data_IF_783991653885
#
_entry.id   IF_783991653885
#
_cell.length_a   1.000
_cell.length_b   1.000
_cell.length_c   1.000
_cell.angle_alpha   90.00
_cell.angle_beta   90.00
_cell.angle_gamma   90.00
#
_symmetry.space_group_name_H-M   'P 1'
#
loop_
_entity.id
_entity.type
_entity.pdbx_description
1 polymer ?
2 non-polymer ?
3 non-polymer ?
4 non-polymer ?
5 non-polymer ?
6 water ?
#
# COMPACT_ATOMS: atom_id res chain seq x y z
N UNK A 1 -22.26 -3.62 -7.52
CA UNK A 1 -21.51 -4.19 -6.41
C UNK A 1 -20.93 -3.03 -5.58
N UNK A 2 -20.22 -3.38 -4.53
CA UNK A 2 -19.54 -2.42 -3.68
C UNK A 2 -18.29 -1.94 -4.43
N UNK A 3 -17.72 -0.84 -3.96
CA UNK A 3 -16.59 -0.23 -4.63
C UNK A 3 -15.36 -0.33 -3.72
N UNK A 4 -14.21 -0.57 -4.34
CA UNK A 4 -12.97 -0.65 -3.60
C UNK A 4 -12.03 0.36 -4.20
N UNK A 5 -11.27 1.01 -3.32
CA UNK A 5 -10.20 1.88 -3.72
C UNK A 5 -8.99 1.57 -2.93
N UNK A 6 -7.83 1.68 -3.57
CA UNK A 6 -6.60 1.58 -2.76
C UNK A 6 -5.46 2.11 -3.52
N UNK A 7 -4.45 2.62 -2.82
CA UNK A 7 -3.32 3.23 -3.55
C UNK A 7 -1.98 2.84 -2.98
N UNK A 8 -0.97 2.99 -3.85
CA UNK A 8 0.47 2.72 -3.50
C UNK A 8 1.34 3.81 -4.06
N UNK A 9 2.32 4.29 -3.27
CA UNK A 9 3.21 5.36 -3.74
C UNK A 9 4.24 4.75 -4.70
N UNK A 10 4.57 5.44 -5.76
CA UNK A 10 5.61 4.93 -6.69
C UNK A 10 6.92 5.27 -5.96
N UNK A 11 7.74 4.26 -5.74
CA UNK A 11 9.06 4.44 -5.07
C UNK A 11 10.11 3.40 -5.57
N UNK A 12 11.36 3.65 -5.22
CA UNK A 12 12.44 2.79 -5.65
C UNK A 12 12.29 1.38 -5.07
N UNK A 13 11.53 1.23 -4.00
CA UNK A 13 11.40 -0.10 -3.41
C UNK A 13 9.95 -0.49 -3.16
N UNK A 14 9.48 -1.58 -3.77
CA UNK A 14 8.13 -2.09 -3.48
C UNK A 14 8.48 -3.49 -2.80
N UNK A 15 8.05 -3.70 -1.57
CA UNK A 15 8.40 -4.87 -0.73
C UNK A 15 7.43 -6.03 -0.74
N UNK A 16 7.84 -7.14 -0.13
CA UNK A 16 6.91 -8.25 0.00
C UNK A 16 5.85 -7.84 1.06
N UNK A 17 6.17 -6.84 1.89
CA UNK A 17 5.18 -6.34 2.89
C UNK A 17 4.04 -5.67 2.05
N UNK A 18 4.38 -4.83 1.07
CA UNK A 18 3.35 -4.22 0.16
C UNK A 18 2.50 -5.27 -0.51
N UNK A 19 3.20 -6.31 -1.01
CA UNK A 19 2.50 -7.43 -1.67
C UNK A 19 1.51 -8.14 -0.74
N UNK A 20 2.00 -8.59 0.39
CA UNK A 20 1.20 -9.36 1.33
C UNK A 20 0.05 -8.57 1.97
N UNK A 21 0.31 -7.31 2.33
CA UNK A 21 -0.71 -6.46 3.02
C UNK A 21 -1.75 -5.85 2.06
N UNK A 22 -1.36 -5.62 0.83
CA UNK A 22 -2.15 -4.95 -0.17
C UNK A 22 -2.34 -5.66 -1.49
N UNK A 23 -1.32 -5.68 -2.36
CA UNK A 23 -1.47 -6.23 -3.69
C UNK A 23 -2.19 -7.59 -3.76
N UNK A 24 -1.88 -8.45 -2.81
CA UNK A 24 -2.50 -9.80 -2.76
C UNK A 24 -4.06 -9.62 -2.61
N UNK A 25 -4.46 -8.69 -1.74
CA UNK A 25 -5.91 -8.43 -1.55
C UNK A 25 -6.52 -7.91 -2.85
N UNK A 26 -5.82 -6.98 -3.54
CA UNK A 26 -6.33 -6.36 -4.77
C UNK A 26 -6.67 -7.47 -5.82
N UNK A 27 -5.77 -8.41 -5.95
CA UNK A 27 -5.93 -9.52 -6.90
C UNK A 27 -7.10 -10.40 -6.45
N UNK A 28 -7.18 -10.64 -5.16
CA UNK A 28 -8.26 -11.42 -4.58
C UNK A 28 -9.66 -10.82 -4.84
N UNK A 29 -9.79 -9.51 -4.60
CA UNK A 29 -11.08 -8.86 -4.67
C UNK A 29 -11.51 -8.30 -5.99
N UNK A 30 -10.59 -8.11 -6.92
CA UNK A 30 -10.95 -7.46 -8.18
C UNK A 30 -12.18 -7.95 -8.94
N UNK A 31 -12.47 -9.24 -8.88
CA UNK A 31 -13.62 -9.72 -9.65
C UNK A 31 -14.96 -9.49 -8.96
N UNK A 32 -14.93 -9.32 -7.66
CA UNK A 32 -16.13 -9.15 -6.84
C UNK A 32 -16.59 -7.70 -6.59
N UNK A 33 -15.74 -6.73 -6.89
CA UNK A 33 -16.08 -5.31 -6.64
C UNK A 33 -15.75 -4.40 -7.79
N UNK A 34 -16.25 -3.15 -7.71
CA UNK A 34 -15.83 -2.15 -8.66
C UNK A 34 -14.53 -1.73 -8.01
N UNK A 35 -13.44 -1.76 -8.76
CA UNK A 35 -12.09 -1.51 -8.18
C UNK A 35 -11.28 -0.44 -8.83
N UNK A 36 -10.78 0.50 -8.02
CA UNK A 36 -9.93 1.55 -8.49
C UNK A 36 -8.60 1.34 -7.72
N UNK A 37 -7.51 1.27 -8.45
CA UNK A 37 -6.17 1.06 -7.84
C UNK A 37 -5.28 2.12 -8.40
N UNK A 38 -4.72 2.91 -7.51
CA UNK A 38 -4.06 4.14 -7.90
C UNK A 38 -2.60 4.14 -7.62
N UNK A 39 -1.86 4.83 -8.51
CA UNK A 39 -0.41 5.08 -8.32
C UNK A 39 -0.37 6.54 -7.85
N UNK A 40 -0.17 6.67 -6.54
CA UNK A 40 -0.24 7.99 -5.81
C UNK A 40 0.95 8.89 -5.92
N UNK A 41 1.22 9.37 -7.15
CA UNK A 41 2.41 10.15 -7.42
C UNK A 41 2.35 11.54 -6.72
N UNK A 42 1.14 12.03 -6.52
CA UNK A 42 1.03 13.33 -5.77
C UNK A 42 1.39 13.14 -4.32
N UNK A 43 1.13 11.93 -3.76
CA UNK A 43 1.55 11.66 -2.41
C UNK A 43 3.04 11.43 -2.41
N UNK A 44 3.53 10.82 -3.49
CA UNK A 44 5.00 10.61 -3.49
C UNK A 44 5.81 11.87 -3.30
N UNK A 45 5.39 12.95 -3.95
CA UNK A 45 6.09 14.20 -3.84
C UNK A 45 5.97 14.95 -2.50
N UNK A 46 5.35 14.33 -1.51
CA UNK A 46 5.26 14.97 -0.14
C UNK A 46 6.70 14.94 0.50
N UNK A 47 7.58 14.21 -0.19
CA UNK A 47 9.02 14.25 0.16
C UNK A 47 9.73 14.43 -1.20
N UNK A 48 10.89 15.06 -1.19
CA UNK A 48 11.62 15.27 -2.42
C UNK A 48 11.82 14.00 -3.23
N UNK A 49 11.61 14.11 -4.52
CA UNK A 49 11.77 12.99 -5.46
C UNK A 49 12.61 13.44 -6.62
N UNK A 50 13.60 12.61 -7.01
CA UNK A 50 14.38 12.94 -8.22
C UNK A 50 13.35 12.75 -9.35
N UNK A 51 13.17 13.76 -10.16
CA UNK A 51 12.12 13.69 -11.22
C UNK A 51 12.28 12.51 -12.17
N UNK A 52 13.53 12.23 -12.60
CA UNK A 52 13.70 11.10 -13.52
C UNK A 52 13.31 9.78 -12.82
N UNK A 53 13.75 9.59 -11.59
CA UNK A 53 13.46 8.34 -10.86
C UNK A 53 11.94 8.24 -10.61
N UNK A 54 11.36 9.36 -10.25
CA UNK A 54 9.85 9.37 -10.05
C UNK A 54 9.11 8.89 -11.29
N UNK A 55 9.37 9.50 -12.45
CA UNK A 55 8.74 9.07 -13.70
C UNK A 55 8.97 7.54 -13.89
N UNK A 56 10.20 7.07 -13.74
CA UNK A 56 10.46 5.57 -13.87
C UNK A 56 9.71 4.74 -12.85
N UNK A 57 9.67 5.19 -11.60
CA UNK A 57 9.02 4.47 -10.51
C UNK A 57 7.54 4.41 -10.72
N UNK A 58 7.00 5.42 -11.36
CA UNK A 58 5.52 5.37 -11.63
C UNK A 58 5.23 4.26 -12.64
N UNK A 59 6.07 4.19 -13.69
CA UNK A 59 5.93 3.14 -14.74
C UNK A 59 6.18 1.79 -14.10
N UNK A 60 7.23 1.68 -13.27
CA UNK A 60 7.54 0.41 -12.56
C UNK A 60 6.39 -0.13 -11.73
N UNK A 61 5.81 0.76 -10.92
CA UNK A 61 4.69 0.38 -10.13
C UNK A 61 3.47 -0.03 -10.94
N UNK A 62 3.20 0.66 -12.05
CA UNK A 62 2.11 0.27 -12.95
C UNK A 62 2.43 -1.16 -13.46
N UNK A 63 3.70 -1.42 -13.85
CA UNK A 63 4.09 -2.79 -14.32
C UNK A 63 3.93 -3.81 -13.23
N UNK A 64 4.29 -3.46 -11.99
CA UNK A 64 4.16 -4.41 -10.88
C UNK A 64 2.66 -4.69 -10.60
N UNK A 65 1.83 -3.66 -10.65
CA UNK A 65 0.37 -3.87 -10.43
C UNK A 65 -0.11 -4.95 -11.48
N UNK A 66 0.24 -4.73 -12.76
CA UNK A 66 -0.17 -5.67 -13.85
C UNK A 66 0.49 -7.05 -13.70
N UNK A 67 1.78 -7.05 -13.32
CA UNK A 67 2.50 -8.33 -13.09
C UNK A 67 1.96 -9.23 -12.03
N UNK A 68 1.46 -8.65 -10.92
CA UNK A 68 0.92 -9.45 -9.85
C UNK A 68 -0.49 -9.96 -10.23
N UNK A 69 -1.04 -9.41 -11.30
CA UNK A 69 -2.35 -9.90 -11.78
C UNK A 69 -3.53 -8.97 -11.86
N UNK A 70 -3.35 -7.68 -11.55
CA UNK A 70 -4.47 -6.76 -11.67
C UNK A 70 -4.88 -6.74 -13.12
N UNK A 71 -6.18 -6.93 -13.35
CA UNK A 71 -6.68 -7.09 -14.70
C UNK A 71 -7.46 -5.89 -15.07
N UNK A 72 -7.01 -5.19 -16.11
CA UNK A 72 -7.69 -3.97 -16.55
C UNK A 72 -9.12 -4.12 -17.01
N UNK A 73 -9.62 -5.36 -17.16
CA UNK A 73 -11.01 -5.51 -17.58
C UNK A 73 -11.85 -5.65 -16.34
N UNK A 74 -11.18 -5.83 -15.19
CA UNK A 74 -11.83 -6.00 -13.90
C UNK A 74 -11.65 -4.76 -13.01
N UNK A 75 -10.57 -4.04 -13.24
CA UNK A 75 -10.22 -2.92 -12.34
C UNK A 75 -9.74 -1.76 -13.11
N UNK A 76 -9.78 -0.59 -12.47
CA UNK A 76 -9.33 0.61 -13.11
C UNK A 76 -7.99 0.98 -12.47
N UNK A 77 -6.93 0.93 -13.25
CA UNK A 77 -5.58 1.26 -12.75
C UNK A 77 -5.19 2.62 -13.30
N UNK A 78 -4.86 3.58 -12.42
CA UNK A 78 -4.54 4.89 -12.93
C UNK A 78 -3.59 5.68 -12.04
N UNK A 79 -3.05 6.73 -12.59
CA UNK A 79 -2.11 7.60 -11.92
C UNK A 79 -2.86 8.80 -11.31
N UNK A 80 -2.69 8.95 -10.02
CA UNK A 80 -3.36 10.03 -9.21
C UNK A 80 -3.33 11.44 -9.90
N UNK A 81 -2.16 11.87 -10.34
CA UNK A 81 -2.00 13.19 -10.97
C UNK A 81 -2.75 13.38 -12.27
N UNK A 82 -3.11 12.29 -12.93
CA UNK A 82 -3.78 12.39 -14.20
C UNK A 82 -5.27 12.62 -14.01
N UNK A 83 -5.72 12.72 -12.76
CA UNK A 83 -7.19 12.92 -12.47
C UNK A 83 -7.18 14.16 -11.55
N UNK A 84 -7.40 15.35 -12.16
CA UNK A 84 -7.35 16.62 -11.40
C UNK A 84 -8.28 16.67 -10.17
N UNK A 85 -9.34 15.88 -10.20
CA UNK A 85 -10.34 15.85 -9.12
C UNK A 85 -9.72 15.55 -7.78
N UNK A 86 -8.64 14.75 -7.78
CA UNK A 86 -8.01 14.40 -6.51
C UNK A 86 -7.48 15.69 -5.83
N UNK A 87 -6.68 16.45 -6.56
CA UNK A 87 -6.19 17.74 -6.05
C UNK A 87 -7.40 18.67 -5.63
N UNK A 88 -8.45 18.72 -6.44
CA UNK A 88 -9.59 19.64 -6.16
C UNK A 88 -10.34 19.24 -4.87
N UNK A 89 -10.63 17.96 -4.75
CA UNK A 89 -11.33 17.45 -3.55
C UNK A 89 -10.41 17.54 -2.35
N UNK A 90 -9.08 17.41 -2.56
CA UNK A 90 -8.16 17.50 -1.44
C UNK A 90 -8.23 18.93 -0.86
N UNK A 91 -8.36 19.91 -1.75
CA UNK A 91 -8.38 21.30 -1.23
C UNK A 91 -9.64 21.44 -0.34
N UNK A 92 -10.79 21.07 -0.89
CA UNK A 92 -12.06 21.17 -0.13
C UNK A 92 -11.97 20.46 1.21
N UNK A 93 -11.44 19.22 1.22
CA UNK A 93 -11.26 18.54 2.47
C UNK A 93 -10.23 19.19 3.47
N UNK A 94 -9.17 19.77 2.94
CA UNK A 94 -8.19 20.50 3.75
C UNK A 94 -8.88 21.68 4.47
N UNK A 95 -9.93 22.26 3.83
CA UNK A 95 -10.61 23.42 4.45
C UNK A 95 -11.52 22.97 5.56
N UNK A 96 -11.79 21.69 5.66
CA UNK A 96 -12.64 21.22 6.77
C UNK A 96 -11.92 20.36 7.83
N UNK A 97 -10.64 20.06 7.60
CA UNK A 97 -9.88 19.27 8.61
C UNK A 97 -9.18 20.30 9.51
N UNK A 98 -8.96 19.98 10.77
CA UNK A 98 -8.29 20.90 11.66
C UNK A 98 -6.80 20.59 11.66
N UNK A 99 -6.00 21.60 11.83
CA UNK A 99 -4.54 21.41 11.90
C UNK A 99 -4.15 20.36 12.96
N UNK A 100 -4.80 20.41 14.13
CA UNK A 100 -4.49 19.48 15.18
C UNK A 100 -4.80 18.03 14.78
N UNK A 101 -5.80 17.82 13.92
CA UNK A 101 -6.13 16.48 13.49
C UNK A 101 -4.98 15.92 12.64
N UNK A 102 -4.38 16.79 11.84
CA UNK A 102 -3.29 16.38 10.95
C UNK A 102 -2.01 16.10 11.75
N UNK A 103 -1.74 16.94 12.73
CA UNK A 103 -0.53 16.84 13.54
C UNK A 103 -0.39 15.58 14.36
N UNK A 104 -1.53 14.95 14.67
CA UNK A 104 -1.57 13.76 15.51
C UNK A 104 -1.50 12.50 14.68
N UNK A 105 -1.37 12.66 13.40
CA UNK A 105 -1.28 11.48 12.52
C UNK A 105 0.09 10.80 12.80
N UNK A 106 0.10 9.48 13.02
CA UNK A 106 1.40 8.84 13.32
C UNK A 106 2.28 8.84 12.11
N UNK A 107 1.69 8.68 10.93
CA UNK A 107 2.49 8.69 9.71
C UNK A 107 3.24 10.02 9.62
N UNK A 108 2.53 11.13 9.83
CA UNK A 108 3.18 12.44 9.79
C UNK A 108 4.26 12.49 10.86
N UNK A 109 3.91 12.14 12.07
CA UNK A 109 4.88 12.21 13.15
C UNK A 109 6.18 11.46 12.83
N UNK A 110 6.05 10.23 12.30
CA UNK A 110 7.24 9.45 11.98
C UNK A 110 8.05 10.04 10.84
N UNK A 111 7.38 10.34 9.74
CA UNK A 111 8.06 10.92 8.59
C UNK A 111 8.73 12.26 8.87
N UNK A 112 8.23 13.00 9.85
CA UNK A 112 8.78 14.35 10.15
C UNK A 112 9.72 14.48 11.34
N UNK A 113 9.92 13.38 12.06
CA UNK A 113 10.75 13.41 13.29
C UNK A 113 12.19 13.82 13.04
N UNK A 114 12.78 14.48 14.05
CA UNK A 114 14.14 14.93 14.01
C UNK A 114 14.38 15.78 12.80
N UNK A 115 13.29 16.25 12.23
CA UNK A 115 13.38 17.09 11.05
C UNK A 115 13.59 18.54 11.43
N UNK A 116 14.13 19.32 10.50
CA UNK A 116 14.50 20.71 10.76
C UNK A 116 13.55 21.74 10.16
N UNK A 117 13.06 21.43 8.97
CA UNK A 117 12.12 22.27 8.27
C UNK A 117 11.32 21.22 7.54
N UNK A 118 10.06 21.02 7.96
CA UNK A 118 9.22 20.03 7.39
C UNK A 118 8.37 20.60 6.22
N UNK A 119 8.25 19.83 5.16
CA UNK A 119 7.48 20.26 4.02
C UNK A 119 5.96 20.11 4.27
N UNK A 120 5.17 21.13 3.88
CA UNK A 120 3.74 21.13 4.17
C UNK A 120 2.94 19.94 3.63
N UNK A 121 3.37 19.37 2.50
CA UNK A 121 2.63 18.25 1.94
C UNK A 121 2.60 17.08 2.89
N UNK A 122 3.64 16.94 3.68
CA UNK A 122 3.73 15.83 4.62
C UNK A 122 2.59 15.99 5.62
N UNK A 123 2.32 17.25 6.03
CA UNK A 123 1.24 17.48 6.98
C UNK A 123 -0.13 17.31 6.38
N UNK A 124 -0.30 17.75 5.13
CA UNK A 124 -1.59 17.67 4.43
C UNK A 124 -1.73 16.40 3.60
N UNK A 125 -0.91 15.45 3.95
CA UNK A 125 -0.97 14.12 3.26
C UNK A 125 -2.41 13.49 3.42
N UNK A 126 -3.04 13.54 4.61
CA UNK A 126 -4.35 12.95 4.79
C UNK A 126 -5.51 13.44 3.98
N UNK A 127 -5.72 14.75 3.85
CA UNK A 127 -6.91 15.16 3.04
C UNK A 127 -6.82 14.68 1.60
N UNK A 128 -5.60 14.63 1.06
CA UNK A 128 -5.48 14.10 -0.27
C UNK A 128 -5.85 12.56 -0.28
N UNK A 129 -5.45 11.80 0.72
CA UNK A 129 -5.78 10.35 0.73
C UNK A 129 -7.29 10.21 0.93
N UNK A 130 -7.84 11.11 1.74
CA UNK A 130 -9.27 11.07 1.94
C UNK A 130 -9.99 11.38 0.67
N UNK A 131 -9.54 12.35 -0.10
CA UNK A 131 -10.18 12.67 -1.37
C UNK A 131 -10.03 11.41 -2.31
N UNK A 132 -8.84 10.80 -2.30
CA UNK A 132 -8.63 9.58 -3.17
C UNK A 132 -9.74 8.55 -2.94
N UNK A 133 -10.08 8.27 -1.68
CA UNK A 133 -11.07 7.26 -1.31
C UNK A 133 -12.51 7.76 -1.54
N UNK A 134 -12.80 8.98 -1.03
CA UNK A 134 -14.17 9.51 -1.16
C UNK A 134 -14.68 9.90 -2.54
N UNK A 135 -13.80 10.23 -3.47
CA UNK A 135 -14.23 10.57 -4.81
C UNK A 135 -15.00 9.47 -5.49
N UNK A 136 -14.71 8.23 -5.12
CA UNK A 136 -15.32 7.10 -5.84
C UNK A 136 -16.45 6.41 -5.12
N UNK A 137 -16.90 7.02 -4.05
CA UNK A 137 -18.00 6.47 -3.29
C UNK A 137 -17.61 5.13 -2.79
N UNK A 138 -16.35 5.06 -2.35
CA UNK A 138 -15.79 3.86 -1.87
C UNK A 138 -16.40 3.24 -0.63
N UNK A 139 -16.63 1.92 -0.69
CA UNK A 139 -17.11 1.16 0.44
C UNK A 139 -15.95 0.53 1.22
N UNK A 140 -14.97 -0.03 0.51
CA UNK A 140 -13.90 -0.80 1.19
C UNK A 140 -12.50 -0.34 0.73
N UNK A 141 -11.56 -0.26 1.65
CA UNK A 141 -10.19 0.18 1.29
C UNK A 141 -9.27 -0.84 1.86
N UNK A 142 -8.78 -1.73 0.99
CA UNK A 142 -7.91 -2.80 1.47
C UNK A 142 -6.50 -2.22 1.61
N UNK A 143 -5.94 -2.36 2.79
CA UNK A 143 -4.60 -1.89 3.06
C UNK A 143 -4.00 -2.72 4.16
N UNK A 144 -2.76 -2.45 4.44
CA UNK A 144 -2.13 -3.06 5.60
C UNK A 144 -2.43 -2.16 6.84
N UNK A 145 -2.11 -2.65 8.00
CA UNK A 145 -2.40 -1.94 9.26
C UNK A 145 -1.90 -0.50 9.40
N UNK A 146 -0.77 -0.15 8.76
CA UNK A 146 -0.22 1.19 8.89
C UNK A 146 -1.13 2.30 8.32
N UNK A 147 -2.12 1.93 7.53
CA UNK A 147 -2.99 2.99 6.90
C UNK A 147 -4.33 3.17 7.65
N UNK A 148 -4.50 2.38 8.71
CA UNK A 148 -5.78 2.33 9.43
C UNK A 148 -6.14 3.72 9.92
N UNK A 149 -5.16 4.37 10.51
CA UNK A 149 -5.36 5.74 11.10
C UNK A 149 -5.78 6.77 10.03
N UNK A 150 -5.13 6.75 8.87
CA UNK A 150 -5.55 7.63 7.76
C UNK A 150 -6.98 7.32 7.33
N UNK A 151 -7.36 6.04 7.33
CA UNK A 151 -8.69 5.70 6.92
C UNK A 151 -9.68 6.19 8.00
N UNK A 152 -9.27 6.16 9.24
CA UNK A 152 -10.12 6.62 10.35
C UNK A 152 -10.37 8.14 10.16
N UNK A 153 -9.32 8.89 9.80
CA UNK A 153 -9.49 10.38 9.56
C UNK A 153 -10.34 10.59 8.33
N UNK A 154 -10.20 9.73 7.29
CA UNK A 154 -11.04 9.86 6.13
C UNK A 154 -12.53 9.74 6.54
N UNK A 155 -12.85 8.75 7.36
CA UNK A 155 -14.24 8.49 7.81
C UNK A 155 -14.72 9.79 8.58
N UNK A 156 -13.85 10.34 9.42
CA UNK A 156 -14.16 11.56 10.25
C UNK A 156 -14.51 12.72 9.28
N UNK A 157 -13.69 12.91 8.25
CA UNK A 157 -13.93 13.99 7.25
C UNK A 157 -15.19 13.75 6.45
N UNK A 158 -15.46 12.50 6.03
CA UNK A 158 -16.65 12.23 5.22
C UNK A 158 -17.91 12.57 6.09
N UNK A 159 -17.85 12.16 7.34
CA UNK A 159 -18.97 12.37 8.28
C UNK A 159 -19.17 13.88 8.49
N UNK A 160 -18.06 14.58 8.68
CA UNK A 160 -18.08 16.04 8.90
C UNK A 160 -18.64 16.75 7.66
N UNK A 161 -18.14 16.38 6.47
CA UNK A 161 -18.66 16.96 5.29
C UNK A 161 -20.21 16.66 5.17
N UNK A 162 -20.64 15.43 5.38
CA UNK A 162 -22.02 15.05 5.20
C UNK A 162 -22.94 15.88 6.15
N UNK A 163 -22.47 16.00 7.35
CA UNK A 163 -23.16 16.73 8.42
C UNK A 163 -23.29 18.23 8.07
N UNK A 164 -22.22 18.86 7.62
CA UNK A 164 -22.26 20.30 7.26
C UNK A 164 -22.99 20.67 5.95
N UNK A 165 -22.83 19.83 4.91
CA UNK A 165 -23.32 20.18 3.58
C UNK A 165 -24.39 19.27 2.97
N UNK A 166 -24.66 18.17 3.65
CA UNK A 166 -25.63 17.20 3.20
C UNK A 166 -24.99 15.85 2.85
N UNK A 167 -25.76 14.80 2.98
CA UNK A 167 -25.23 13.48 2.72
C UNK A 167 -24.74 13.29 1.31
N UNK A 168 -23.43 13.20 1.17
CA UNK A 168 -22.85 12.99 -0.19
C UNK A 168 -21.95 11.72 -0.28
N UNK A 169 -21.08 11.59 0.71
CA UNK A 169 -20.08 10.54 0.74
C UNK A 169 -20.53 9.25 1.40
N UNK A 170 -20.00 8.14 0.88
CA UNK A 170 -20.18 6.86 1.55
C UNK A 170 -19.07 6.81 2.60
N UNK A 171 -19.38 6.31 3.77
CA UNK A 171 -18.36 6.20 4.82
C UNK A 171 -17.60 4.89 4.52
N UNK A 172 -16.32 5.01 4.15
CA UNK A 172 -15.52 3.85 3.76
C UNK A 172 -15.01 3.07 4.98
N UNK A 173 -14.65 1.81 4.75
CA UNK A 173 -14.16 0.97 5.82
C UNK A 173 -12.86 0.28 5.38
N UNK A 174 -11.90 0.18 6.27
CA UNK A 174 -10.63 -0.44 5.96
C UNK A 174 -10.86 -2.00 5.94
N UNK A 175 -10.12 -2.67 5.08
CA UNK A 175 -10.13 -4.18 5.06
C UNK A 175 -8.65 -4.50 5.26
N UNK A 176 -8.30 -5.06 6.40
CA UNK A 176 -6.90 -5.32 6.72
C UNK A 176 -6.77 -6.82 6.94
N UNK A 177 -5.80 -7.45 6.27
CA UNK A 177 -5.65 -8.92 6.34
C UNK A 177 -5.48 -9.39 7.75
N UNK A 178 -5.95 -10.60 8.03
CA UNK A 178 -5.81 -11.20 9.39
C UNK A 178 -4.36 -11.54 9.66
N UNK A 179 -3.73 -12.14 8.66
CA UNK A 179 -2.33 -12.50 8.75
C UNK A 179 -1.65 -11.62 7.73
N UNK A 180 -0.47 -11.13 8.05
CA UNK A 180 0.25 -10.30 7.08
C UNK A 180 -0.18 -8.80 6.97
N UNK A 181 -0.92 -8.29 7.95
CA UNK A 181 -1.34 -6.86 7.98
C UNK A 181 -0.16 -6.00 8.26
N UNK A 182 0.84 -6.61 8.86
CA UNK A 182 2.01 -5.86 9.20
C UNK A 182 3.28 -6.73 9.15
N UNK A 183 3.79 -6.93 7.95
CA UNK A 183 5.03 -7.70 7.75
C UNK A 183 6.19 -6.90 8.33
N UNK A 184 6.99 -7.56 9.19
CA UNK A 184 8.05 -6.89 9.92
C UNK A 184 9.40 -7.01 9.20
N UNK A 185 10.33 -6.16 9.57
CA UNK A 185 11.70 -6.14 9.01
C UNK A 185 12.37 -7.53 9.30
N UNK A 186 13.20 -8.04 8.38
CA UNK A 186 13.89 -9.33 8.63
C UNK A 186 15.07 -9.08 9.52
N UNK A 187 15.52 -7.82 9.58
CA UNK A 187 16.70 -7.47 10.40
C UNK A 187 16.31 -7.14 11.86
N UNK A 188 15.16 -6.49 12.03
CA UNK A 188 14.66 -6.23 13.38
C UNK A 188 13.19 -6.49 13.32
N UNK A 189 12.77 -7.70 13.69
CA UNK A 189 11.36 -8.07 13.59
C UNK A 189 10.41 -7.31 14.54
N UNK A 190 10.93 -6.31 15.26
CA UNK A 190 10.03 -5.51 16.10
C UNK A 190 9.65 -4.23 15.34
N UNK A 191 10.25 -4.05 14.16
CA UNK A 191 10.01 -2.90 13.27
C UNK A 191 9.26 -3.36 12.04
N UNK A 192 8.42 -2.48 11.50
CA UNK A 192 7.69 -2.77 10.31
C UNK A 192 8.70 -2.91 9.16
N UNK A 193 8.42 -3.75 8.18
CA UNK A 193 9.29 -3.82 6.99
C UNK A 193 8.97 -2.58 6.16
N UNK A 194 9.96 -1.75 5.93
CA UNK A 194 9.74 -0.46 5.24
C UNK A 194 10.51 -0.30 4.02
N UNK A 195 9.91 0.30 3.01
CA UNK A 195 10.58 0.58 1.75
C UNK A 195 11.80 1.44 1.95
N UNK A 196 11.86 2.19 3.02
CA UNK A 196 12.99 3.09 3.11
C UNK A 196 13.98 2.71 4.18
N UNK A 197 13.94 1.45 4.58
CA UNK A 197 14.91 1.05 5.62
C UNK A 197 16.28 1.24 4.94
N UNK A 198 17.22 1.85 5.63
CA UNK A 198 18.60 2.04 5.07
C UNK A 198 19.32 0.64 4.89
N UNK A 199 18.86 -0.38 5.61
CA UNK A 199 19.48 -1.74 5.54
C UNK A 199 18.67 -2.60 4.53
N UNK A 200 19.24 -2.85 3.38
CA UNK A 200 18.53 -3.61 2.35
C UNK A 200 18.18 -5.03 2.74
N UNK A 201 18.80 -5.56 3.80
CA UNK A 201 18.50 -6.94 4.28
C UNK A 201 17.16 -6.93 5.03
N UNK A 202 16.70 -5.70 5.37
CA UNK A 202 15.41 -5.63 6.11
C UNK A 202 14.20 -5.99 5.30
N UNK A 203 14.28 -5.84 4.00
CA UNK A 203 13.09 -6.08 3.15
C UNK A 203 13.47 -6.93 1.95
N UNK A 204 12.46 -7.54 1.34
CA UNK A 204 12.67 -8.19 0.09
C UNK A 204 11.84 -7.36 -0.88
N UNK A 205 12.47 -6.90 -1.96
CA UNK A 205 11.74 -6.18 -3.02
C UNK A 205 11.13 -7.20 -3.94
N UNK A 206 10.09 -6.80 -4.68
CA UNK A 206 9.50 -7.74 -5.60
C UNK A 206 10.44 -8.06 -6.76
N UNK A 207 11.51 -7.32 -6.88
CA UNK A 207 12.43 -7.57 -8.01
C UNK A 207 13.72 -8.25 -7.52
N UNK A 208 13.73 -8.73 -6.29
CA UNK A 208 14.97 -9.41 -5.72
C UNK A 208 15.20 -10.72 -6.50
N UNK A 209 16.46 -11.00 -6.84
CA UNK A 209 16.74 -12.28 -7.55
C UNK A 209 16.83 -13.45 -6.53
N UNK A 210 16.87 -14.68 -7.03
CA UNK A 210 16.86 -15.83 -6.12
C UNK A 210 17.97 -15.89 -5.06
N UNK A 211 19.19 -15.60 -5.50
CA UNK A 211 20.36 -15.66 -4.59
C UNK A 211 20.11 -14.58 -3.51
N UNK A 212 19.55 -13.47 -3.96
CA UNK A 212 19.29 -12.37 -3.00
C UNK A 212 18.23 -12.73 -1.98
N UNK A 213 17.12 -13.35 -2.42
CA UNK A 213 16.04 -13.74 -1.53
C UNK A 213 16.57 -14.79 -0.53
N UNK A 214 17.40 -15.71 -1.02
CA UNK A 214 18.00 -16.73 -0.12
C UNK A 214 18.83 -16.09 0.97
N UNK A 215 19.73 -15.17 0.56
CA UNK A 215 20.58 -14.46 1.51
C UNK A 215 19.74 -13.72 2.54
N UNK A 216 18.68 -13.00 2.10
CA UNK A 216 17.88 -12.23 3.08
C UNK A 216 17.05 -13.10 4.01
N UNK A 217 16.51 -14.20 3.49
CA UNK A 217 15.75 -15.06 4.35
C UNK A 217 16.68 -15.78 5.32
N UNK A 218 17.82 -16.24 4.84
CA UNK A 218 18.74 -16.97 5.71
C UNK A 218 19.26 -16.10 6.85
N UNK A 219 19.50 -14.82 6.56
CA UNK A 219 19.99 -13.87 7.54
C UNK A 219 18.90 -13.36 8.49
N UNK A 220 17.64 -13.63 8.19
CA UNK A 220 16.56 -13.14 9.05
C UNK A 220 16.76 -13.52 10.50
N UNK A 221 16.74 -12.52 11.36
CA UNK A 221 16.92 -12.72 12.80
C UNK A 221 15.85 -13.60 13.37
N UNK A 222 16.26 -14.56 14.19
CA UNK A 222 15.29 -15.48 14.82
C UNK A 222 15.45 -15.46 16.31
N UNK A 223 15.67 -16.62 16.90
CA UNK A 223 15.86 -16.73 18.34
C UNK A 223 16.71 -17.98 18.61
N UNK A 224 16.95 -18.27 19.89
CA UNK A 224 17.80 -19.43 20.23
C UNK A 224 16.98 -20.64 20.62
N UNK A 225 15.66 -20.54 20.48
CA UNK A 225 14.74 -21.59 20.89
C UNK A 225 14.50 -22.69 19.83
N UNK A 226 15.12 -22.53 18.66
CA UNK A 226 15.01 -23.52 17.58
C UNK A 226 13.65 -24.20 17.36
N UNK A 227 12.57 -23.55 17.82
CA UNK A 227 11.23 -24.09 17.63
C UNK A 227 10.39 -23.22 16.68
N UNK A 228 9.76 -23.85 15.70
CA UNK A 228 8.94 -23.15 14.75
C UNK A 228 7.52 -23.10 15.24
N UNK A 229 7.24 -22.07 16.04
CA UNK A 229 5.93 -21.86 16.61
C UNK A 229 5.66 -20.35 16.63
N UNK A 230 4.42 -19.97 16.32
CA UNK A 230 4.04 -18.56 16.31
C UNK A 230 3.85 -18.00 17.72
N UNK A 231 4.52 -16.91 18.00
CA UNK A 231 4.42 -16.22 19.28
C UNK A 231 5.05 -14.87 19.04
N UNK A 232 4.22 -13.91 18.59
CA UNK A 232 4.70 -12.59 18.24
C UNK A 232 5.56 -11.91 19.29
N UNK A 233 5.11 -11.95 20.54
CA UNK A 233 5.83 -11.32 21.62
C UNK A 233 7.17 -11.99 21.91
N UNK A 234 7.13 -13.31 22.07
CA UNK A 234 8.31 -14.09 22.42
C UNK A 234 9.25 -14.39 21.26
N UNK A 235 8.66 -14.72 20.10
CA UNK A 235 9.42 -15.08 18.90
C UNK A 235 8.98 -14.21 17.69
N UNK A 236 9.32 -12.94 17.73
CA UNK A 236 8.92 -12.02 16.67
C UNK A 236 9.47 -12.41 15.33
N UNK A 237 10.76 -12.76 15.28
CA UNK A 237 11.43 -13.15 14.03
C UNK A 237 10.76 -14.36 13.34
N UNK A 238 10.65 -15.46 14.08
CA UNK A 238 10.02 -16.67 13.56
C UNK A 238 8.57 -16.46 13.26
N UNK A 239 7.91 -15.68 14.11
CA UNK A 239 6.49 -15.42 13.90
C UNK A 239 6.27 -14.67 12.57
N UNK A 240 7.11 -13.70 12.32
CA UNK A 240 7.00 -12.89 11.09
C UNK A 240 7.30 -13.81 9.88
N UNK A 241 8.30 -14.68 10.00
CA UNK A 241 8.63 -15.62 8.88
C UNK A 241 7.47 -16.55 8.62
N UNK A 242 6.80 -16.96 9.69
CA UNK A 242 5.65 -17.82 9.57
C UNK A 242 4.53 -17.06 8.85
N UNK A 243 4.38 -15.75 9.13
CA UNK A 243 3.31 -14.97 8.43
C UNK A 243 3.60 -14.88 6.93
N UNK A 244 4.88 -14.68 6.57
CA UNK A 244 5.28 -14.57 5.19
C UNK A 244 5.05 -15.91 4.53
N UNK A 245 5.45 -16.95 5.23
CA UNK A 245 5.28 -18.31 4.70
C UNK A 245 3.79 -18.64 4.48
N UNK A 246 2.98 -18.36 5.48
CA UNK A 246 1.56 -18.67 5.43
C UNK A 246 0.86 -17.96 4.32
N UNK A 247 1.05 -16.66 4.27
CA UNK A 247 0.35 -15.88 3.26
C UNK A 247 0.77 -16.22 1.86
N UNK A 248 2.06 -16.52 1.68
CA UNK A 248 2.52 -16.81 0.32
C UNK A 248 2.22 -18.23 -0.16
N UNK A 249 2.19 -19.15 0.77
CA UNK A 249 1.98 -20.55 0.43
C UNK A 249 0.57 -21.00 0.41
N UNK A 250 -0.27 -20.31 1.16
CA UNK A 250 -1.67 -20.67 1.26
C UNK A 250 -1.85 -21.64 2.44
N UNK A 251 -0.75 -21.95 3.13
CA UNK A 251 -0.82 -22.85 4.28
C UNK A 251 -1.03 -22.07 5.55
N UNK A 252 -1.89 -22.61 6.40
CA UNK A 252 -2.19 -21.98 7.67
C UNK A 252 -0.98 -22.00 8.56
N UNK A 253 -0.99 -21.17 9.58
CA UNK A 253 0.13 -21.12 10.51
C UNK A 253 0.21 -22.47 11.28
N UNK A 254 -0.97 -23.07 11.54
CA UNK A 254 -1.04 -24.37 12.24
C UNK A 254 -0.43 -25.47 11.37
N UNK A 255 -0.85 -25.48 10.10
CA UNK A 255 -0.32 -26.43 9.14
C UNK A 255 1.22 -26.37 9.14
N UNK A 256 1.77 -25.16 9.04
CA UNK A 256 3.22 -24.96 9.00
C UNK A 256 3.93 -25.39 10.27
N UNK A 257 3.31 -25.16 11.42
CA UNK A 257 3.93 -25.57 12.68
C UNK A 257 3.98 -27.12 12.73
N UNK A 258 2.93 -27.76 12.27
CA UNK A 258 2.88 -29.23 12.24
C UNK A 258 3.96 -29.69 11.29
N UNK A 259 3.93 -29.16 10.07
CA UNK A 259 4.91 -29.54 9.06
C UNK A 259 6.34 -29.46 9.57
N UNK A 260 6.63 -28.43 10.36
CA UNK A 260 7.97 -28.22 10.89
C UNK A 260 8.18 -28.70 12.31
N UNK A 261 7.29 -29.56 12.77
CA UNK A 261 7.42 -30.11 14.12
C UNK A 261 8.76 -30.83 14.19
N UNK A 262 9.52 -30.60 15.26
CA UNK A 262 10.83 -31.22 15.40
C UNK A 262 11.89 -30.69 14.44
N UNK A 263 11.51 -29.83 13.50
CA UNK A 263 12.49 -29.30 12.53
C UNK A 263 13.19 -28.03 13.01
N UNK A 264 14.36 -27.75 12.45
CA UNK A 264 15.13 -26.57 12.84
C UNK A 264 14.97 -25.39 11.84
N UNK A 265 15.56 -24.24 12.22
CA UNK A 265 15.45 -23.03 11.41
C UNK A 265 16.04 -23.09 10.00
N UNK A 266 17.13 -23.86 9.85
CA UNK A 266 17.81 -24.02 8.57
C UNK A 266 16.88 -24.54 7.47
N UNK A 267 16.28 -25.70 7.70
CA UNK A 267 15.40 -26.27 6.71
C UNK A 267 14.20 -25.35 6.47
N UNK A 268 13.66 -24.80 7.55
CA UNK A 268 12.52 -23.92 7.47
C UNK A 268 12.83 -22.70 6.60
N UNK A 269 14.01 -22.08 6.78
CA UNK A 269 14.36 -20.89 6.01
C UNK A 269 14.62 -21.24 4.57
N UNK A 270 15.23 -22.41 4.34
CA UNK A 270 15.56 -22.83 2.99
C UNK A 270 14.25 -22.96 2.25
N UNK A 271 13.28 -23.61 2.88
CA UNK A 271 11.94 -23.84 2.26
C UNK A 271 11.22 -22.52 1.98
N UNK A 272 11.25 -21.63 2.98
CA UNK A 272 10.61 -20.30 2.85
C UNK A 272 11.23 -19.51 1.71
N UNK A 273 12.54 -19.48 1.65
CA UNK A 273 13.20 -18.79 0.57
C UNK A 273 12.73 -19.32 -0.79
N UNK A 274 12.44 -20.63 -0.87
CA UNK A 274 12.03 -21.17 -2.11
C UNK A 274 10.57 -20.74 -2.40
N UNK A 275 9.79 -20.64 -1.36
CA UNK A 275 8.38 -20.23 -1.50
C UNK A 275 8.39 -18.75 -2.01
N UNK A 276 9.27 -17.91 -1.45
CA UNK A 276 9.37 -16.52 -1.95
C UNK A 276 9.80 -16.45 -3.43
N UNK A 277 10.82 -17.27 -3.80
CA UNK A 277 11.28 -17.35 -5.16
C UNK A 277 10.16 -17.78 -6.08
N UNK A 278 9.44 -18.82 -5.67
CA UNK A 278 8.32 -19.32 -6.48
C UNK A 278 7.27 -18.24 -6.76
N UNK A 279 7.07 -17.38 -5.77
CA UNK A 279 6.09 -16.31 -5.87
C UNK A 279 6.59 -15.17 -6.77
N UNK A 280 7.83 -14.76 -6.56
CA UNK A 280 8.35 -13.59 -7.28
C UNK A 280 8.79 -13.84 -8.67
N UNK A 281 9.27 -15.04 -8.98
CA UNK A 281 9.77 -15.30 -10.34
C UNK A 281 8.77 -14.95 -11.46
N UNK A 282 7.51 -15.41 -11.35
CA UNK A 282 6.51 -15.14 -12.41
C UNK A 282 6.18 -13.70 -12.44
N UNK A 283 6.08 -13.11 -11.25
CA UNK A 283 5.82 -11.67 -11.20
C UNK A 283 6.89 -10.93 -11.97
N UNK A 284 8.17 -11.23 -11.68
CA UNK A 284 9.25 -10.58 -12.43
C UNK A 284 9.27 -10.77 -13.93
N UNK A 285 8.87 -11.98 -14.42
CA UNK A 285 8.85 -12.20 -15.85
C UNK A 285 7.80 -11.33 -16.49
N UNK A 286 6.63 -11.27 -15.85
CA UNK A 286 5.55 -10.47 -16.40
C UNK A 286 5.90 -8.98 -16.34
N UNK A 287 6.56 -8.61 -15.26
CA UNK A 287 7.02 -7.23 -15.01
C UNK A 287 7.89 -6.70 -16.14
N UNK A 288 8.91 -7.46 -16.53
CA UNK A 288 9.76 -7.03 -17.63
C UNK A 288 9.00 -6.86 -18.94
N UNK A 289 8.07 -7.79 -19.21
CA UNK A 289 7.25 -7.71 -20.37
C UNK A 289 6.49 -6.38 -20.39
N UNK A 290 5.80 -6.06 -19.28
CA UNK A 290 5.08 -4.78 -19.23
C UNK A 290 5.99 -3.57 -19.39
N UNK A 291 7.16 -3.61 -18.75
CA UNK A 291 8.04 -2.49 -18.83
C UNK A 291 8.48 -2.20 -20.24
N UNK A 292 8.48 -3.23 -21.10
CA UNK A 292 8.94 -3.03 -22.46
C UNK A 292 7.81 -2.84 -23.43
N UNK A 293 6.57 -2.80 -22.91
CA UNK A 293 5.40 -2.68 -23.81
C UNK A 293 4.70 -1.31 -23.92
N UNK A 294 4.16 -1.05 -25.11
CA UNK A 294 3.38 0.17 -25.28
C UNK A 294 2.02 -0.01 -24.60
N UNK A 295 1.63 -1.26 -24.31
CA UNK A 295 0.34 -1.49 -23.69
C UNK A 295 0.25 -0.95 -22.26
N UNK A 296 1.38 -0.83 -21.58
CA UNK A 296 1.36 -0.31 -20.22
C UNK A 296 0.69 1.09 -20.25
N UNK A 297 1.10 1.88 -21.21
CA UNK A 297 0.60 3.27 -21.37
C UNK A 297 -0.88 3.28 -21.74
N UNK A 298 -1.26 2.30 -22.53
CA UNK A 298 -2.66 2.19 -22.92
C UNK A 298 -3.55 1.87 -21.72
N UNK A 299 -3.13 0.96 -20.86
CA UNK A 299 -3.89 0.56 -19.72
C UNK A 299 -4.07 1.83 -18.83
N UNK A 300 -3.00 2.55 -18.60
CA UNK A 300 -3.07 3.72 -17.69
C UNK A 300 -3.95 4.81 -18.33
N UNK A 301 -3.86 4.90 -19.66
CA UNK A 301 -4.68 5.91 -20.41
C UNK A 301 -6.16 5.61 -20.15
N UNK A 302 -6.57 4.36 -20.37
CA UNK A 302 -7.97 3.95 -20.14
C UNK A 302 -8.40 4.09 -18.68
N UNK A 303 -7.53 3.77 -17.74
CA UNK A 303 -7.90 3.83 -16.33
C UNK A 303 -8.13 5.31 -15.96
N UNK A 304 -7.27 6.20 -16.43
CA UNK A 304 -7.41 7.67 -16.12
C UNK A 304 -8.75 8.22 -16.70
N UNK A 305 -9.04 7.76 -17.91
CA UNK A 305 -10.28 8.09 -18.56
C UNK A 305 -11.50 7.73 -17.67
N UNK A 306 -11.56 6.51 -17.18
CA UNK A 306 -12.66 6.10 -16.34
C UNK A 306 -12.70 6.84 -15.00
N UNK A 307 -11.56 6.93 -14.35
CA UNK A 307 -11.45 7.57 -13.05
C UNK A 307 -11.86 9.02 -13.19
N UNK A 308 -11.43 9.67 -14.25
CA UNK A 308 -11.78 11.11 -14.46
C UNK A 308 -13.30 11.23 -14.58
N UNK A 309 -13.93 10.32 -15.28
CA UNK A 309 -15.40 10.41 -15.44
C UNK A 309 -16.07 10.38 -14.10
N UNK A 310 -15.68 9.46 -13.25
CA UNK A 310 -16.34 9.34 -11.96
C UNK A 310 -15.96 10.44 -10.98
N UNK A 311 -14.66 10.71 -10.86
CA UNK A 311 -14.21 11.65 -9.86
C UNK A 311 -14.64 13.06 -10.16
N UNK A 312 -14.65 13.41 -11.41
CA UNK A 312 -14.98 14.81 -11.84
C UNK A 312 -16.46 15.09 -11.42
N UNK A 313 -17.29 14.07 -11.52
CA UNK A 313 -18.74 14.17 -11.15
C UNK A 313 -18.87 14.33 -9.65
N UNK A 314 -18.07 13.58 -8.86
CA UNK A 314 -18.16 13.72 -7.44
C UNK A 314 -17.68 15.15 -7.08
N UNK A 315 -16.67 15.65 -7.79
CA UNK A 315 -16.15 16.97 -7.45
C UNK A 315 -17.26 18.05 -7.71
N UNK A 316 -18.01 17.87 -8.77
CA UNK A 316 -19.08 18.81 -9.14
C UNK A 316 -20.11 18.81 -7.98
N UNK A 317 -20.46 17.63 -7.48
CA UNK A 317 -21.43 17.54 -6.36
C UNK A 317 -20.85 18.16 -5.10
N UNK A 318 -19.53 17.98 -4.84
CA UNK A 318 -18.95 18.55 -3.65
C UNK A 318 -18.98 20.10 -3.71
N UNK A 319 -18.61 20.63 -4.86
CA UNK A 319 -18.61 22.10 -5.10
C UNK A 319 -20.06 22.65 -4.88
N UNK A 320 -21.01 21.96 -5.45
CA UNK A 320 -22.42 22.32 -5.33
C UNK A 320 -22.82 22.34 -3.88
N UNK A 321 -22.40 21.34 -3.12
CA UNK A 321 -22.75 21.32 -1.70
C UNK A 321 -22.11 22.45 -0.86
N UNK A 322 -20.89 22.87 -1.23
CA UNK A 322 -20.18 23.93 -0.51
C UNK A 322 -20.53 25.29 -1.06
N UNK A 323 -21.15 25.29 -2.22
CA UNK A 323 -21.57 26.53 -2.92
C UNK A 323 -20.43 27.21 -3.67
N UNK A 324 -19.40 26.43 -4.02
CA UNK A 324 -18.35 26.98 -4.84
C UNK A 324 -18.89 27.15 -6.30
N UNK A 325 -18.25 28.04 -7.08
CA UNK A 325 -18.52 28.21 -8.48
C UNK A 325 -19.93 28.68 -8.72
N UNK A 326 -20.56 28.06 -9.72
CA UNK A 326 -21.90 28.44 -10.17
C UNK A 326 -22.84 27.27 -10.35
X LIG B 1 -16.99 17.39 13.56
X LIG B 1 -17.17 18.52 12.48
X LIG B 1 -16.29 16.30 12.90
X LIG B 1 -16.36 17.86 14.62
X LIG B 1 -18.32 16.96 13.86
X LIG C 1 19.12 -19.30 12.17
X LIG C 1 20.20 -18.15 12.01
X LIG C 1 17.81 -18.67 12.05
X LIG C 1 19.32 -20.28 11.28
X LIG C 1 19.26 -19.75 13.54
X LIG D 1 -24.28 22.39 -12.74
X LIG D 1 -25.71 22.56 -12.05
X LIG D 1 -24.22 23.38 -13.80
X LIG D 1 -23.30 22.49 -11.85
X LIG D 1 -24.35 21.07 -13.35
X LIG E 1 19.15 -25.86 11.66
X LIG E 1 20.16 -24.85 10.97
X LIG E 1 18.21 -25.04 12.40
X LIG E 1 18.55 -26.68 10.77
X LIG E 1 19.97 -26.59 12.61
X LIG F 1 4.52 -4.82 16.32
X LIG F 1 5.26 -6.18 16.66
X LIG F 1 3.49 -4.65 17.32
X LIG F 1 5.39 -3.80 16.28
X LIG F 1 3.89 -5.07 15.04
X LIG G 1 0.09 -9.55 11.42
X LIG G 1 -0.07 -11.07 11.90
X LIG G 1 0.41 -8.79 12.64
X LIG G 1 1.02 -9.42 10.45
X LIG G 1 -1.24 -9.19 10.98
X LIG H 1 13.62 -1.63 -15.02
X LIG H 1 15.20 -1.67 -15.18
X LIG H 1 13.07 -2.03 -16.31
X LIG H 1 13.21 -2.38 -14.00
X LIG H 1 13.33 -0.22 -14.83
X LIG I 1 -14.77 -5.92 -11.21
X LIG J 1 2.42 2.68 0.77
X LIG J 1 2.55 3.03 -0.69
X LIG J 1 3.40 3.01 1.85
X LIG J 1 2.04 1.03 0.93
X LIG J 1 1.11 0.53 0.02
X LIG J 1 0.21 -0.50 0.66
X LIG J 1 1.07 -1.51 1.23
X LIG J 1 0.79 -1.75 2.59
X LIG J 1 2.03 -2.09 3.35
X LIG J 1 2.22 -3.19 4.15
X LIG J 1 1.33 -4.17 4.41
X LIG J 1 1.84 -5.05 5.27
X LIG J 1 3.08 -5.07 5.81
X LIG J 1 3.95 -4.12 5.51
X LIG J 1 5.18 -4.13 6.04
X LIG J 1 3.51 -3.10 4.65
X LIG J 1 4.13 -1.97 4.17
X LIG J 1 3.22 -1.41 3.40
X LIG J 1 0.21 -0.34 3.01
X LIG J 1 -0.55 -0.45 4.21
X LIG J 1 -0.65 0.07 1.83
X LIG J 1 -1.89 -0.60 1.83
X LIG J 1 -0.82 6.38 1.98
X LIG J 1 -0.74 5.08 1.29
X LIG J 1 -1.03 5.27 -0.17
X LIG J 1 -2.45 5.77 -0.44
X LIG J 1 -3.65 5.07 -0.24
X LIG J 1 -4.63 5.99 -0.68
X LIG J 1 -4.03 3.80 0.24
X LIG J 1 -2.68 7.03 -0.98
X LIG J 1 -4.02 7.13 -1.11
X LIG J 1 -6.01 5.61 -0.63
X LIG J 1 -5.35 3.45 0.29
X LIG J 1 -6.36 4.34 -0.14
X LIG J 1 0.69 4.57 1.38
X LIG J 1 1.65 5.31 1.53
X LIG J 1 0.88 3.21 1.35
X LIG K 1 -14.46 -1.56 -13.29
X LIG K 1 -13.81 -2.44 -14.48
X LIG K 1 -13.85 -1.31 -12.08
X LIG K 1 -13.84 -2.40 -11.32
X LIG K 1 -13.70 -0.12 -12.00
X LIG K 1 -13.79 1.35 -12.42
X LIG L 1 12.00 -2.65 -6.00
X LIG L 1 10.54 -2.74 -6.61
X LIG L 1 13.18 -2.59 -6.78
X LIG L 1 14.17 -3.36 -6.24
X LIG L 1 12.96 -1.92 -7.79
X LIG L 1 13.15 -1.18 -9.19
X LIG M 1 -15.05 1.37 -17.04
X LIG M 1 -13.80 1.45 -18.07
X LIG M 1 -16.42 1.33 -17.35
X LIG M 1 -16.79 2.35 -18.17
X LIG M 1 -16.94 0.37 -16.82
X LIG M 1 -17.10 -0.93 -15.96
X LIG N 1 7.16 2.69 3.87
X LIG N 1 7.06 1.11 3.45
X LIG N 1 7.59 3.21 5.09
X LIG N 1 7.22 2.43 6.13
X LIG N 1 8.15 4.23 4.87
X LIG N 1 8.76 5.41 4.05
#
# INVERSE_FOLDING_TARGET
MKTIFSGIQPSGVITIGNYIGALRQFVELQHEYNCYFCIVDQHAITVWQDPHELRQNIRRLAALYLAVGIDPTQATLFIQSEVPAHAQAAWMLQCIVYIGELERMTQFKEKSAGKEAVSAGLLTYPPLMAADILLYNTDIVPVGEDQKQHIELTRDLAERFNKRYGELFTIPEARIPKVGARIMSLVDPTKKMSKSDPNPKAYITLLDDAKTIEKKIKSAVTDSEGTIRYDKEAKPGISNLLNIYSTLSGQSIEELERQYEGKGYGVFKADLAQVVIETLRPIQERYHHWMESEELDRVLDEGAEKANRVASEMVRKMEQAMGLGRRR
SO4 S O1 O2 O3 O4
SO4 S O1 O2 O3 O4
SO4 S O1 O2 O3 O4
SO4 S O1 O2 O3 O4
SO4 S O1 O2 O3 O4
SO4 S O1 O2 O3 O4
SO4 S O1 O2 O3 O4
NH4 N
TYM P O1P O2P O5' C5' C4' O4' C1' N9 C4 N3 C2 N1 C6 N6 C5 N7 C8 C2' O2' C3' O3' NH3 CA CB CG CD2 CE2 CE3 CD1 NE1 CZ2 CZ3 CH2 C O OPP
GOL C1 O1 C2 O2 C3 O3
GOL C1 O1 C2 O2 C3 O3
GOL C1 O1 C2 O2 C3 O3
GOL C1 O1 C2 O2 C3 O3
#
